data_IF_348132194325
#
_entry.id   IF_348132194325
#
_cell.length_a   1.000
_cell.length_b   1.000
_cell.length_c   1.000
_cell.angle_alpha   90.00
_cell.angle_beta   90.00
_cell.angle_gamma   90.00
#
_symmetry.space_group_name_H-M   'P 1'
#
loop_
_entity.id
_entity.type
_entity.pdbx_description
1 polymer ?
#
# COMPACT_ATOMS: atom_id res chain seq x y z
N UNK A 1 58.38 -14.67 -41.32
CA UNK A 1 57.79 -13.05 -41.18
C UNK A 1 56.41 -13.98 -41.23
N UNK A 2 55.43 -13.00 -40.53
CA UNK A 2 55.13 -11.64 -39.89
C UNK A 2 54.95 -11.26 -38.62
N UNK A 3 56.01 -11.30 -37.39
CA UNK A 3 55.08 -10.68 -36.31
C UNK A 3 53.92 -9.62 -36.14
N UNK A 4 53.03 -9.58 -35.87
CA UNK A 4 52.16 -8.21 -35.69
C UNK A 4 51.80 -7.73 -34.24
N UNK A 5 51.86 -7.33 -33.36
CA UNK A 5 51.97 -6.77 -31.98
C UNK A 5 50.34 -6.27 -31.75
N UNK A 6 49.97 -7.06 -30.12
CA UNK A 6 48.77 -6.13 -29.81
C UNK A 6 48.83 -4.78 -29.14
N UNK A 7 47.37 -3.88 -29.84
CA UNK A 7 47.24 -2.99 -29.49
C UNK A 7 46.88 -2.79 -28.49
N UNK A 8 47.57 -2.10 -27.51
CA UNK A 8 47.61 -1.36 -26.34
C UNK A 8 46.38 -0.09 -26.29
N UNK A 9 45.26 -0.35 -25.52
CA UNK A 9 44.43 -0.06 -25.24
C UNK A 9 44.68 1.15 -24.14
N UNK A 10 44.96 2.28 -24.24
CA UNK A 10 44.88 3.59 -23.34
C UNK A 10 43.77 2.89 -22.21
N UNK A 11 44.35 3.35 -21.12
CA UNK A 11 43.11 3.42 -19.63
C UNK A 11 43.21 5.08 -19.59
N UNK A 12 42.09 5.73 -20.14
CA UNK A 12 41.94 7.13 -20.07
C UNK A 12 40.71 7.04 -18.65
N UNK A 13 41.90 7.73 -17.66
CA UNK A 13 41.58 7.38 -16.32
C UNK A 13 40.18 8.98 -16.21
N UNK A 14 39.03 8.73 -16.18
CA UNK A 14 38.07 9.95 -16.07
C UNK A 14 37.85 10.36 -14.19
N UNK A 15 38.47 11.01 -13.68
CA UNK A 15 38.51 12.05 -13.03
C UNK A 15 36.75 12.34 -12.82
N UNK A 16 36.42 11.41 -12.18
CA UNK A 16 34.67 12.28 -11.78
C UNK A 16 34.85 13.32 -10.85
N UNK A 17 34.35 14.31 -11.30
CA UNK A 17 34.24 15.08 -10.39
C UNK A 17 33.40 15.67 -9.51
N UNK A 18 33.63 15.12 -7.83
CA UNK A 18 32.86 14.90 -6.84
C UNK A 18 31.71 16.08 -6.32
N UNK A 19 31.38 16.40 -7.07
CA UNK A 19 30.56 17.49 -6.64
C UNK A 19 29.34 17.91 -7.56
N UNK A 20 28.67 16.74 -7.97
CA UNK A 20 27.63 17.49 -8.58
C UNK A 20 26.34 16.75 -7.73
N UNK A 21 25.39 18.03 -7.49
CA UNK A 21 24.23 18.34 -6.85
C UNK A 21 23.45 16.72 -6.95
N UNK A 22 23.94 15.54 -6.30
CA UNK A 22 23.03 14.41 -6.16
C UNK A 22 21.94 14.52 -6.09
N UNK A 23 20.57 14.78 -6.71
CA UNK A 23 19.77 14.83 -6.44
C UNK A 23 19.06 13.33 -6.06
N UNK A 24 18.45 13.58 -4.85
CA UNK A 24 18.12 12.91 -3.55
C UNK A 24 17.36 11.65 -4.18
N UNK A 25 16.71 11.74 -5.10
CA UNK A 25 15.73 10.38 -6.29
C UNK A 25 17.11 9.54 -6.84
N UNK A 26 18.22 9.95 -7.07
CA UNK A 26 18.86 9.82 -8.26
C UNK A 26 19.22 8.07 -7.47
N UNK A 27 19.70 8.22 -6.01
CA UNK A 27 20.22 6.89 -4.86
C UNK A 27 19.48 5.86 -4.92
N UNK A 28 17.75 6.24 -4.86
CA UNK A 28 17.06 5.33 -4.96
C UNK A 28 16.52 4.53 -6.31
N UNK A 29 17.06 5.36 -7.71
CA UNK A 29 17.24 4.66 -9.08
C UNK A 29 18.14 3.37 -9.22
N UNK A 30 19.45 4.13 -8.38
CA UNK A 30 20.85 3.28 -8.92
C UNK A 30 20.86 2.16 -7.48
N UNK A 31 20.18 2.22 -6.32
CA UNK A 31 20.16 1.41 -5.29
C UNK A 31 19.25 -0.23 -5.94
N UNK A 32 18.44 -0.12 -6.85
CA UNK A 32 17.67 -1.09 -6.84
C UNK A 32 18.57 -2.47 -7.63
N UNK A 33 19.71 -2.85 -8.01
CA UNK A 33 20.89 -3.27 -8.89
C UNK A 33 21.66 -4.62 -7.92
N UNK A 34 21.34 -4.19 -6.43
CA UNK A 34 21.79 -5.44 -5.44
C UNK A 34 21.06 -6.29 -5.40
N UNK A 35 21.13 -7.71 -6.44
CA UNK A 35 20.15 -8.56 -6.33
C UNK A 35 20.12 -9.62 -4.65
N UNK A 36 21.03 -9.19 -4.21
CA UNK A 36 21.15 -9.75 -2.72
C UNK A 36 20.26 -9.45 -1.77
N UNK A 37 19.62 -8.34 -1.72
CA UNK A 37 18.89 -8.10 -0.62
C UNK A 37 17.19 -7.74 -0.73
N UNK A 38 16.65 -8.41 -2.20
CA UNK A 38 15.42 -8.53 -2.43
C UNK A 38 14.94 -9.63 -1.51
N UNK A 39 13.98 -8.66 -0.01
CA UNK A 39 12.99 -9.13 0.53
C UNK A 39 11.26 -9.51 -0.42
N UNK A 40 11.39 -9.57 -1.57
CA UNK A 40 10.88 -10.16 -2.48
C UNK A 40 11.41 -11.31 -3.38
N UNK A 41 10.99 -12.57 -2.03
CA UNK A 41 11.57 -13.96 -2.99
C UNK A 41 10.25 -14.14 -4.21
N UNK A 42 10.97 -14.05 -5.09
CA UNK A 42 10.60 -14.70 -6.54
C UNK A 42 9.05 -15.99 -6.48
N UNK A 43 7.99 -16.08 -6.02
CA UNK A 43 7.87 -16.92 -6.06
C UNK A 43 8.01 -18.02 -7.00
N UNK A 44 8.46 -19.00 -6.91
CA UNK A 44 9.03 -20.25 -7.98
C UNK A 44 10.66 -20.64 -7.37
N UNK A 45 11.45 -20.38 -6.60
CA UNK A 45 12.67 -20.78 -6.58
C UNK A 45 12.49 -21.98 -5.34
N UNK A 46 12.46 -23.07 -5.61
CA UNK A 46 12.27 -24.47 -4.87
C UNK A 46 14.04 -23.95 -4.62
N UNK A 47 14.41 -23.97 -3.05
CA UNK A 47 15.46 -24.08 -2.59
C UNK A 47 15.35 -25.27 -1.89
N UNK A 48 15.91 -26.67 -2.32
CA UNK A 48 16.23 -28.06 -2.24
C UNK A 48 17.08 -27.37 -0.35
N UNK A 49 16.61 -27.55 0.30
CA UNK A 49 16.83 -27.99 1.74
C UNK A 49 16.64 -29.26 2.34
N UNK A 50 17.00 -30.25 1.89
CA UNK A 50 16.46 -31.97 2.80
C UNK A 50 17.93 -31.98 2.88
N UNK A 51 18.98 -32.03 4.15
CA UNK A 51 19.04 -32.55 4.89
C UNK A 51 19.88 -31.95 6.48
N UNK A 52 18.89 -32.08 7.15
CA UNK A 52 19.03 -32.29 8.37
C UNK A 52 17.92 -32.87 8.91
N UNK A 53 18.18 -33.95 9.73
CA UNK A 53 17.51 -34.90 10.49
C UNK A 53 17.74 -34.55 11.94
N UNK A 54 16.04 -34.08 12.23
CA UNK A 54 16.10 -34.29 13.61
C UNK A 54 14.62 -35.40 13.55
N UNK A 55 14.91 -35.79 14.44
CA UNK A 55 13.60 -37.15 15.02
C UNK A 55 12.93 -36.46 16.23
N UNK A 56 11.94 -36.17 16.54
CA UNK A 56 10.94 -36.86 17.77
C UNK A 56 10.11 -36.35 18.39
N UNK A 57 8.54 -37.28 18.11
CA UNK A 57 8.14 -37.30 19.01
C UNK A 57 6.65 -36.25 18.54
N UNK A 58 5.76 -37.18 18.15
CA UNK A 58 4.06 -37.38 18.12
C UNK A 58 3.53 -36.60 19.68
N UNK A 59 2.62 -36.13 19.51
CA UNK A 59 1.13 -36.32 20.52
C UNK A 59 0.15 -35.49 19.69
N UNK A 60 -1.01 -36.13 19.67
CA UNK A 60 -2.69 -36.03 19.59
C UNK A 60 -2.91 -34.72 20.42
N UNK A 61 -4.11 -34.06 19.39
CA UNK A 61 -5.03 -33.87 20.48
C UNK A 61 -6.31 -33.20 19.11
N UNK A 62 -6.78 -33.71 18.55
CA UNK A 62 -8.29 -33.29 17.65
C UNK A 62 -8.93 -32.61 19.24
N UNK A 63 -9.71 -31.10 19.08
CA UNK A 63 -10.86 -31.26 20.08
C UNK A 63 -12.08 -30.00 18.77
N UNK A 64 -12.79 -30.31 18.91
CA UNK A 64 -14.17 -29.60 18.06
C UNK A 64 -14.39 -28.66 19.20
N UNK A 65 -14.78 -27.61 18.37
CA UNK A 65 -16.12 -26.47 18.70
C UNK A 65 -16.68 -25.71 17.61
N UNK A 66 -17.69 -26.22 17.49
CA UNK A 66 -19.03 -26.19 17.93
C UNK A 66 -19.42 -24.65 17.88
N UNK A 67 -20.37 -24.45 17.44
CA UNK A 67 -21.44 -23.40 17.47
C UNK A 67 -21.80 -22.51 18.42
N UNK A 68 -21.60 -21.08 18.28
CA UNK A 68 -22.20 -20.32 18.70
C UNK A 68 -23.04 -19.06 18.14
N UNK A 69 -24.31 -19.12 17.46
CA UNK A 69 -24.64 -17.97 17.12
C UNK A 69 -25.62 -17.13 17.92
N UNK A 70 -25.28 -15.61 17.94
CA UNK A 70 -26.32 -15.22 18.57
C UNK A 70 -27.03 -13.88 17.69
N UNK A 71 -27.97 -14.29 17.46
CA UNK A 71 -29.27 -13.71 17.04
C UNK A 71 -29.19 -12.24 17.50
N UNK A 72 -29.59 -11.19 17.21
CA UNK A 72 -30.54 -9.74 17.79
C UNK A 72 -31.22 -9.65 17.20
N UNK A 73 -32.57 -10.39 18.14
CA UNK A 73 -33.94 -9.58 18.07
C UNK A 73 -34.08 -8.44 19.04
N UNK A 74 -33.86 -7.45 19.29
CA UNK A 74 -34.85 -6.24 19.65
C UNK A 74 -35.14 -5.11 18.35
N UNK A 75 -36.10 -4.87 19.07
CA UNK A 75 -36.89 -3.78 18.71
C UNK A 75 -36.87 -1.98 19.27
N UNK A 76 -36.16 -1.11 18.88
CA UNK A 76 -36.05 0.20 19.08
C UNK A 76 -36.93 1.38 18.59
N UNK A 77 -38.03 1.42 18.74
CA UNK A 77 -38.61 2.46 19.02
C UNK A 77 -38.76 3.92 18.19
N UNK A 78 -39.76 4.39 17.26
CA UNK A 78 -39.62 5.65 16.95
C UNK A 78 -39.85 6.76 18.39
N UNK A 79 -38.94 7.90 17.69
CA UNK A 79 -39.06 8.92 18.25
C UNK A 79 -39.01 10.17 16.57
N UNK A 80 -40.49 10.66 16.61
CA UNK A 80 -41.14 11.85 16.01
C UNK A 80 -40.62 12.93 16.94
N UNK A 81 -39.72 14.57 16.38
CA UNK A 81 -39.85 15.18 17.45
C UNK A 81 -39.20 16.47 16.54
N UNK A 82 -40.69 17.09 15.84
CA UNK A 82 -41.08 18.52 15.44
C UNK A 82 -40.68 19.50 16.19
N UNK A 83 -39.90 20.36 15.55
CA UNK A 83 -39.98 21.65 16.08
C UNK A 83 -39.07 22.63 15.35
N UNK A 84 -39.29 23.76 14.14
CA UNK A 84 -39.66 24.63 14.40
C UNK A 84 -38.98 26.08 14.68
N UNK A 85 -38.39 26.67 14.10
CA UNK A 85 -37.95 28.06 13.69
C UNK A 85 -37.72 29.31 15.19
N UNK A 86 -36.43 29.93 15.03
CA UNK A 86 -36.46 31.38 15.59
C UNK A 86 -35.26 31.60 14.80
N UNK A 87 -35.93 32.85 14.01
CA UNK A 87 -35.34 34.07 13.72
C UNK A 87 -34.76 34.74 14.83
N UNK A 88 -33.17 34.89 14.76
CA UNK A 88 -32.82 35.56 15.77
C UNK A 88 -31.93 36.37 14.75
N UNK A 89 -32.33 37.74 14.22
CA UNK A 89 -31.21 38.87 14.15
C UNK A 89 -30.88 38.92 15.19
N UNK A 90 -28.89 39.13 15.32
CA UNK A 90 -28.29 39.79 16.37
C UNK A 90 -26.76 39.97 15.26
N UNK A 91 -26.47 41.50 16.04
CA UNK A 91 -25.51 42.03 15.76
C UNK A 91 -24.26 41.62 15.74
N UNK A 92 -23.15 42.01 14.37
CA UNK A 92 -22.33 41.65 14.91
C UNK A 92 -21.37 42.99 15.38
N UNK A 93 -20.41 42.21 16.16
CA UNK A 93 -19.38 42.78 17.02
C UNK A 93 -18.19 42.03 16.44
N UNK A 94 -17.60 42.64 15.91
CA UNK A 94 -16.22 42.83 15.22
C UNK A 94 -14.99 42.74 16.56
N UNK A 95 -14.74 41.96 17.43
CA UNK A 95 -13.70 41.79 18.57
C UNK A 95 -12.32 41.60 17.67
N UNK A 96 -11.05 41.81 18.03
CA UNK A 96 -10.08 41.34 17.74
C UNK A 96 -9.43 40.36 17.45
N UNK A 97 -8.96 39.77 16.77
CA UNK A 97 -7.42 39.37 16.84
C UNK A 97 -7.18 37.84 17.75
N UNK A 98 -8.53 37.34 17.91
CA UNK A 98 -8.28 35.70 18.64
C UNK A 98 -7.12 34.82 17.66
N UNK A 99 -5.65 35.22 17.42
CA UNK A 99 -4.61 34.46 16.85
C UNK A 99 -5.14 32.50 17.49
N UNK A 100 -5.66 32.15 16.33
CA UNK A 100 -6.50 31.15 16.06
C UNK A 100 -4.87 29.82 15.97
N UNK A 101 -4.25 29.60 17.17
CA UNK A 101 -3.41 28.46 17.40
C UNK A 101 -3.82 26.95 16.71
N UNK A 102 -3.24 27.15 15.29
CA UNK A 102 -3.69 26.07 14.30
C UNK A 102 -3.07 24.82 15.53
N UNK A 103 -3.74 24.21 16.36
CA UNK A 103 -3.55 23.06 16.97
C UNK A 103 -3.66 21.89 16.12
N UNK A 104 -1.88 22.05 15.16
CA UNK A 104 -1.26 21.31 14.57
C UNK A 104 -1.54 19.74 15.06
N UNK A 105 -2.86 18.57 14.88
CA UNK A 105 -2.99 17.93 15.05
C UNK A 105 -1.61 16.74 14.24
N UNK A 106 -0.35 17.24 15.04
CA UNK A 106 0.83 16.47 14.79
C UNK A 106 0.20 14.84 15.76
N UNK A 107 -0.42 13.99 14.72
CA UNK A 107 -0.73 12.82 15.03
C UNK A 107 0.75 12.17 14.90
N UNK A 108 0.84 11.48 15.84
CA UNK A 108 2.03 11.12 16.09
C UNK A 108 2.41 10.15 14.92
N UNK A 109 3.42 10.92 14.44
CA UNK A 109 4.10 9.85 13.30
C UNK A 109 5.09 8.69 13.63
N UNK A 110 4.94 7.69 14.18
CA UNK A 110 5.35 6.99 14.32
C UNK A 110 5.99 5.98 13.04
N UNK A 111 7.81 6.28 13.22
CA UNK A 111 8.43 5.75 12.34
C UNK A 111 8.36 4.37 11.84
N UNK A 112 8.26 3.84 10.63
CA UNK A 112 8.50 2.51 10.29
C UNK A 112 9.32 1.38 11.13
N UNK A 113 10.52 1.88 11.36
CA UNK A 113 11.06 1.40 12.34
C UNK A 113 11.42 1.16 13.74
N UNK A 114 10.49 2.12 14.30
CA UNK A 114 10.21 2.44 15.49
C UNK A 114 9.03 0.82 16.39
N UNK A 115 8.58 0.56 15.32
CA UNK A 115 7.21 -0.38 15.34
C UNK A 115 8.10 -1.05 15.57
N UNK A 116 7.14 -2.58 16.56
CA UNK A 116 7.76 -3.90 16.33
C UNK A 116 7.67 -4.86 15.64
N UNK A 117 8.32 -5.27 15.24
CA UNK A 117 8.76 -6.61 13.74
C UNK A 117 7.36 -6.83 13.66
N UNK A 118 6.72 -7.30 14.86
CA UNK A 118 5.24 -8.31 14.75
C UNK A 118 4.19 -7.06 14.15
N UNK A 119 4.62 -5.61 14.11
CA UNK A 119 3.56 -5.07 13.67
C UNK A 119 3.97 -4.27 11.99
N UNK A 120 5.18 -4.39 12.33
CA UNK A 120 5.47 -4.11 10.67
C UNK A 120 5.04 -5.07 9.52
N UNK A 121 5.54 -6.82 9.84
CA UNK A 121 5.00 -7.43 9.07
C UNK A 121 3.40 -7.39 9.06
N UNK A 122 2.75 -7.31 9.89
CA UNK A 122 0.99 -7.21 9.34
C UNK A 122 0.77 -5.97 8.70
N UNK A 123 1.43 -4.89 9.08
CA UNK A 123 0.84 -3.44 8.19
C UNK A 123 1.71 -4.10 6.68
N UNK A 124 2.93 -4.83 6.51
CA UNK A 124 3.53 -5.26 5.22
C UNK A 124 2.30 -6.10 4.77
N UNK A 125 1.80 -6.87 5.49
CA UNK A 125 0.91 -8.47 4.75
C UNK A 125 -0.01 -7.34 4.56
N UNK A 126 -0.63 -6.36 4.89
CA UNK A 126 -2.08 -5.56 4.70
C UNK A 126 -2.13 -5.12 3.44
N UNK A 127 -0.80 -4.33 3.50
CA UNK A 127 -0.77 -4.09 2.22
C UNK A 127 -0.34 -4.46 0.79
N UNK A 128 0.55 -5.47 0.80
CA UNK A 128 0.47 -6.62 0.09
C UNK A 128 -0.29 -7.48 -0.62
N UNK A 129 -1.93 -7.44 0.69
CA UNK A 129 -2.56 -8.11 0.21
C UNK A 129 -3.78 -7.43 -0.15
N UNK A 130 -3.43 -6.00 -0.88
CA UNK A 130 -3.99 -4.82 -1.57
C UNK A 130 -3.43 -5.50 -3.19
N UNK A 131 -2.79 -6.15 -3.14
CA UNK A 131 -2.10 -6.47 -4.69
C UNK A 131 -2.48 -7.64 -5.13
N UNK A 132 -2.15 -7.72 -6.32
CA UNK A 132 -2.32 -9.42 -7.12
C UNK A 132 -0.67 -9.94 -6.73
N UNK A 133 -0.74 -11.36 -6.26
CA UNK A 133 0.42 -11.78 -5.96
C UNK A 133 1.23 -12.26 -7.06
N UNK A 134 0.49 -12.68 -8.79
CA UNK A 134 0.46 -12.79 -9.75
C UNK A 134 1.34 -11.57 -10.32
N UNK A 135 1.17 -10.42 -10.12
CA UNK A 135 1.45 -9.33 -11.38
C UNK A 135 2.53 -8.70 -11.11
N UNK A 136 3.41 -8.11 -12.08
CA UNK A 136 4.93 -7.92 -11.66
C UNK A 136 5.10 -6.81 -10.88
N UNK A 137 5.82 -6.57 -10.59
CA UNK A 137 6.47 -5.63 -9.18
C UNK A 137 6.40 -4.29 -8.77
N UNK A 138 6.37 -4.03 -10.70
CA UNK A 138 5.85 -2.32 -10.82
C UNK A 138 3.99 -2.36 -10.59
N UNK A 139 3.71 -3.35 -11.53
CA UNK A 139 2.44 -3.11 -10.95
C UNK A 139 1.61 -3.71 -9.45
N UNK A 140 2.22 -4.31 -8.85
CA UNK A 140 1.97 -4.39 -7.13
C UNK A 140 1.99 -3.23 -6.72
N UNK A 141 3.79 -2.95 -6.97
CA UNK A 141 3.42 -1.30 -6.13
C UNK A 141 2.42 -0.28 -6.93
N UNK A 142 1.73 -0.14 -8.17
CA UNK A 142 0.85 0.83 -8.03
C UNK A 142 -0.73 0.16 -7.79
N UNK A 143 -0.55 -0.79 -7.74
CA UNK A 143 -2.02 -1.05 -6.98
C UNK A 143 -2.26 -0.96 -5.38
N UNK A 144 -0.97 -0.93 -4.91
CA UNK A 144 -0.95 -0.50 -2.94
C UNK A 144 -0.80 0.80 -3.22
N UNK A 145 -0.87 1.65 -4.30
CA UNK A 145 -0.59 2.98 -3.95
C UNK A 145 -2.36 3.38 -4.92
N UNK A 146 -2.89 2.89 -5.26
CA UNK A 146 -4.37 3.24 -5.33
C UNK A 146 -5.25 2.67 -4.16
N UNK A 147 -4.89 1.60 -3.70
CA UNK A 147 -5.34 0.94 -2.57
C UNK A 147 -4.55 2.02 -1.39
N UNK A 148 -3.98 2.63 -1.13
CA UNK A 148 -4.14 3.56 -0.06
C UNK A 148 -4.30 4.96 -0.18
N UNK A 149 -4.67 5.55 -1.57
CA UNK A 149 -5.45 6.84 -1.77
C UNK A 149 -7.10 6.19 -1.40
N UNK A 150 -7.45 4.99 -1.78
CA UNK A 150 -8.80 4.67 -1.86
C UNK A 150 -8.97 4.82 0.23
N UNK A 151 -7.68 3.92 1.05
CA UNK A 151 -8.16 4.12 1.90
C UNK A 151 -8.01 5.62 3.09
N UNK A 152 -7.55 6.38 2.41
CA UNK A 152 -7.62 7.66 2.81
C UNK A 152 -9.35 8.04 3.01
N UNK A 153 -10.49 7.13 2.30
CA UNK A 153 -11.39 7.57 2.20
C UNK A 153 -12.58 6.98 2.54
N UNK A 154 -12.14 5.64 2.58
CA UNK A 154 -12.94 4.44 3.08
C UNK A 154 -12.38 3.15 4.10
N UNK A 155 -13.05 2.36 4.52
CA UNK A 155 -12.99 1.17 5.09
C UNK A 155 -12.17 0.13 4.78
N UNK A 156 -11.19 -0.63 5.29
CA UNK A 156 -10.52 -1.62 4.33
C UNK A 156 -11.28 -2.73 3.75
N UNK A 157 -12.21 -3.16 4.19
CA UNK A 157 -13.37 -4.14 3.33
C UNK A 157 -13.78 -3.66 2.23
N UNK A 158 -13.78 -2.15 1.92
CA UNK A 158 -14.73 -1.15 1.28
C UNK A 158 -13.43 -1.15 -0.50
N UNK A 159 -12.24 -0.93 0.55
CA UNK A 159 -11.18 -0.44 -0.53
C UNK A 159 -10.96 -1.87 -1.57
N UNK A 160 -11.06 -2.96 -0.75
CA UNK A 160 -10.74 -4.46 -0.98
C UNK A 160 -11.79 -5.06 -2.34
N UNK A 161 -13.18 -4.54 -1.96
CA UNK A 161 -14.44 -4.23 -3.07
C UNK A 161 -13.81 -3.71 -4.30
N UNK A 162 -13.75 -3.02 -3.77
CA UNK A 162 -12.79 -1.54 -5.20
C UNK A 162 -11.97 -1.98 -5.49
N UNK A 163 -10.75 -2.02 -5.10
CA UNK A 163 -9.80 -2.74 -5.86
C UNK A 163 -10.15 -4.12 -6.48
N UNK A 164 -10.54 -4.87 -6.65
CA UNK A 164 -11.44 -6.22 -6.55
C UNK A 164 -12.29 -5.94 -7.83
N UNK A 165 -13.14 -4.79 -8.04
CA UNK A 165 -14.28 -4.32 -9.45
C UNK A 165 -13.16 -3.72 -10.00
N UNK A 166 -12.64 -2.72 -9.62
CA UNK A 166 -11.18 -1.98 -11.04
C UNK A 166 -10.19 -3.06 -11.70
N UNK A 167 -9.80 -4.15 -10.52
CA UNK A 167 -9.50 -5.26 -11.42
C UNK A 167 -10.35 -5.90 -12.84
N UNK A 168 -11.19 -6.71 -12.20
CA UNK A 168 -12.66 -6.94 -13.23
C UNK A 168 -12.52 -6.11 -14.20
N UNK A 169 -12.75 -4.35 -13.80
CA UNK A 169 -13.01 -3.45 -15.08
C UNK A 169 -12.04 -3.55 -15.90
N UNK A 170 -10.69 -4.02 -15.67
CA UNK A 170 -9.33 -3.65 -16.53
C UNK A 170 -9.28 -4.97 -17.18
N UNK A 171 -9.90 -6.00 -16.52
CA UNK A 171 -9.79 -7.42 -17.85
C UNK A 171 -9.32 -7.37 -19.15
N UNK A 172 -8.73 -7.77 -19.98
CA UNK A 172 -7.96 -9.12 -19.59
C UNK A 172 -6.32 -8.27 -19.18
N UNK A 173 -6.44 -6.99 -19.39
CA UNK A 173 -5.58 -6.09 -19.01
C UNK A 173 -5.14 -6.16 -17.01
N UNK A 174 -4.12 -6.08 -16.52
CA UNK A 174 -3.93 -5.80 -15.15
C UNK A 174 -3.56 -4.31 -14.95
N UNK A 175 -4.50 -3.96 -13.88
CA UNK A 175 -4.80 -3.11 -13.21
C UNK A 175 -3.10 -1.96 -12.39
N UNK A 176 -2.24 -1.42 -13.92
CA UNK A 176 -1.47 -0.98 -14.18
C UNK A 176 -1.70 0.72 -14.49
N UNK A 177 -0.54 1.21 -14.96
CA UNK A 177 -0.41 2.80 -14.72
C UNK A 177 -1.09 3.00 -16.66
N UNK A 178 -0.65 2.44 -17.27
CA UNK A 178 -0.84 2.09 -18.91
C UNK A 178 -2.80 2.05 -19.01
N UNK A 179 -2.78 0.90 -18.58
CA UNK A 179 -4.15 0.61 -18.31
C UNK A 179 -5.52 1.54 -17.73
N UNK A 180 -4.61 2.59 -16.78
CA UNK A 180 -5.74 3.42 -16.06
C UNK A 180 -5.19 4.80 -16.84
N UNK A 181 -4.14 5.09 -17.74
CA UNK A 181 -4.13 6.35 -18.32
C UNK A 181 -4.57 6.33 -19.51
N UNK A 182 -5.07 5.01 -20.15
CA UNK A 182 -5.75 4.83 -21.38
C UNK A 182 -7.33 5.35 -20.69
N UNK A 183 -7.98 4.48 -19.67
CA UNK A 183 -9.21 4.66 -19.63
C UNK A 183 -10.01 5.75 -19.47
N UNK A 184 -11.21 5.97 -19.49
CA UNK A 184 -12.15 7.35 -19.87
C UNK A 184 -12.40 7.81 -18.32
N UNK A 185 -11.72 8.48 -17.65
CA UNK A 185 -11.98 9.06 -15.92
C UNK A 185 -13.24 8.44 -15.38
N UNK A 186 -14.81 8.84 -16.37
CA UNK A 186 -15.93 8.56 -15.90
C UNK A 186 -16.48 7.65 -15.12
N UNK A 187 -15.92 6.47 -16.07
CA UNK A 187 -16.19 4.67 -16.06
C UNK A 187 -15.74 4.15 -15.09
N UNK A 188 -14.13 4.65 -14.41
CA UNK A 188 -13.53 4.47 -13.48
C UNK A 188 -14.02 5.01 -12.08
N UNK A 189 -14.49 5.88 -12.57
CA UNK A 189 -15.39 6.55 -11.17
C UNK A 189 -16.25 6.34 -10.53
N UNK A 190 -17.49 5.92 -11.78
CA UNK A 190 -18.50 5.33 -11.76
C UNK A 190 -18.25 3.80 -10.98
N UNK A 191 -17.06 3.09 -11.73
CA UNK A 191 -16.48 1.83 -11.03
C UNK A 191 -16.56 1.80 -9.65
N UNK A 192 -15.43 2.46 -9.06
CA UNK A 192 -15.45 3.08 -7.90
C UNK A 192 -16.67 3.38 -6.68
N UNK A 193 -17.04 4.23 -7.54
CA UNK A 193 -18.38 4.71 -7.28
C UNK A 193 -19.62 4.01 -6.48
N UNK A 194 -19.51 3.10 -6.91
CA UNK A 194 -20.21 1.71 -6.98
C UNK A 194 -20.09 0.75 -5.74
N UNK A 195 -19.41 1.46 -5.03
CA UNK A 195 -18.31 0.76 -3.38
C UNK A 195 -18.63 1.38 -2.88
N UNK A 196 -18.27 2.40 -2.71
CA UNK A 196 -17.82 3.39 -1.76
C UNK A 196 -19.29 4.24 -1.36
N UNK A 197 -20.08 4.05 -1.89
CA UNK A 197 -21.76 4.56 -1.78
C UNK A 197 -23.02 3.94 -2.21
#
# INVERSE_FOLDING_TARGET
EKSKEPLSLDSAEHAVDERTPVNPFASFALGFGSIEDSFFTPAGTIIDVESSKQKLASSNRSKNLSLNDPSPSSKVEKRKGTQKGSLGTAKRIRLAGQKKSSVSNKRNFIPMKDLSLEEQQRIQQKWQSLSAPTAELEVRRFQVLVGARLHARAQEPVVRAALQKLRTFFLPGELCVESLSRANPDDVAETISSVLF
#
